data_IF_290011458909
#
_entry.id   IF_290011458909
#
_cell.length_a   1.000
_cell.length_b   1.000
_cell.length_c   1.000
_cell.angle_alpha   90.00
_cell.angle_beta   90.00
_cell.angle_gamma   90.00
#
_symmetry.space_group_name_H-M   'P 1'
#
loop_
_entity.id
_entity.type
_entity.pdbx_description
1 polymer ?
#
# COMPACT_ATOMS: atom_id res chain seq x y z
N UNK A 1 -14.03 -4.86 -41.11
CA UNK A 1 -13.06 -3.59 -40.51
C UNK A 1 -12.48 -3.99 -39.27
N UNK A 2 -11.44 -3.89 -38.90
CA UNK A 2 -10.51 -4.70 -37.43
C UNK A 2 -11.02 -3.51 -36.50
N UNK A 3 -11.56 -3.65 -35.88
CA UNK A 3 -11.79 -2.51 -34.22
C UNK A 3 -10.35 -3.18 -33.62
N UNK A 4 -9.25 -2.13 -33.94
CA UNK A 4 -8.11 -2.19 -33.17
C UNK A 4 -8.86 -2.13 -31.38
N UNK A 5 -7.99 -2.81 -30.57
CA UNK A 5 -8.34 -2.84 -29.21
C UNK A 5 -7.38 -1.32 -28.65
N UNK A 6 -8.14 -0.96 -27.14
CA UNK A 6 -7.24 0.45 -26.73
C UNK A 6 -5.81 -0.12 -27.01
N UNK A 7 -5.21 1.00 -27.40
CA UNK A 7 -3.37 1.10 -27.50
C UNK A 7 -3.11 0.96 -25.77
N UNK A 8 -2.69 -0.14 -25.15
CA UNK A 8 -2.25 0.05 -24.35
C UNK A 8 -1.38 1.36 -23.62
N UNK A 9 -1.79 1.86 -22.55
CA UNK A 9 -0.89 3.33 -22.06
C UNK A 9 0.27 3.37 -22.47
N UNK A 10 1.04 3.87 -22.82
CA UNK A 10 3.11 3.97 -23.41
C UNK A 10 2.95 4.69 -21.68
N UNK A 11 4.14 3.66 -21.22
CA UNK A 11 4.55 4.26 -20.46
C UNK A 11 5.61 5.69 -20.73
N UNK A 12 6.32 5.64 -21.34
CA UNK A 12 6.68 6.54 -21.92
C UNK A 12 6.43 8.22 -22.28
N UNK A 13 6.45 8.77 -21.89
CA UNK A 13 5.68 9.93 -22.33
C UNK A 13 6.34 10.43 -24.26
N UNK A 14 7.18 10.34 -24.13
CA UNK A 14 8.17 10.18 -25.37
C UNK A 14 8.36 9.07 -26.17
N UNK A 15 8.37 9.31 -27.25
CA UNK A 15 9.12 7.77 -28.32
C UNK A 15 10.37 8.43 -28.87
N UNK A 16 11.28 7.87 -29.16
CA UNK A 16 12.66 7.87 -30.10
C UNK A 16 12.37 8.55 -31.21
N UNK A 17 13.13 9.51 -31.48
CA UNK A 17 13.11 10.46 -32.52
C UNK A 17 12.14 11.96 -32.71
N UNK A 18 10.95 12.34 -31.54
CA UNK A 18 10.05 13.14 -31.23
C UNK A 18 10.97 14.44 -31.51
N UNK A 19 10.49 15.14 -32.13
CA UNK A 19 10.98 16.81 -31.96
C UNK A 19 10.44 17.53 -30.40
N UNK A 20 11.64 17.58 -29.26
CA UNK A 20 10.76 17.58 -28.10
C UNK A 20 10.51 19.34 -28.23
N UNK A 21 11.32 20.25 -28.60
CA UNK A 21 10.26 21.52 -28.65
C UNK A 21 8.83 21.80 -29.27
N UNK A 22 9.27 20.66 -30.72
CA UNK A 22 7.89 21.10 -31.31
C UNK A 22 6.36 19.93 -30.47
N UNK A 23 6.94 18.69 -29.73
CA UNK A 23 6.28 18.40 -29.06
C UNK A 23 5.79 18.48 -27.73
N UNK A 24 6.65 19.96 -27.19
CA UNK A 24 6.08 20.63 -25.92
C UNK A 24 5.14 21.59 -26.33
N UNK A 25 5.59 21.92 -27.12
CA UNK A 25 4.51 23.46 -27.31
C UNK A 25 3.14 22.57 -27.99
N UNK A 26 3.11 21.40 -28.48
CA UNK A 26 1.72 20.94 -29.05
C UNK A 26 1.15 20.17 -27.96
N UNK A 27 1.83 20.18 -26.31
CA UNK A 27 1.07 19.85 -25.37
C UNK A 27 0.74 21.01 -24.43
N UNK A 28 1.56 21.81 -24.45
CA UNK A 28 0.89 23.33 -24.41
C UNK A 28 -0.19 23.81 -24.65
N UNK A 29 -0.54 23.57 -25.83
CA UNK A 29 -1.80 23.63 -26.80
C UNK A 29 -2.86 23.10 -25.82
N UNK A 30 -2.56 21.69 -25.71
CA UNK A 30 -3.47 20.61 -25.18
C UNK A 30 -3.83 20.84 -23.79
N UNK A 31 -2.72 21.41 -23.38
CA UNK A 31 -3.42 21.70 -21.72
C UNK A 31 -3.78 23.25 -21.37
N UNK A 32 -3.71 24.12 -22.40
CA UNK A 32 -4.59 25.14 -22.39
C UNK A 32 -6.33 24.73 -23.02
N UNK A 33 -6.01 24.37 -23.93
CA UNK A 33 -7.45 23.58 -24.03
C UNK A 33 -8.00 23.27 -23.08
N UNK A 34 -7.67 22.06 -22.43
CA UNK A 34 -8.19 21.16 -21.85
C UNK A 34 -8.40 22.13 -20.47
N UNK A 35 -7.79 22.67 -20.00
CA UNK A 35 -7.98 23.88 -18.49
C UNK A 35 -9.40 24.63 -18.92
N UNK A 36 -9.29 25.01 -20.36
CA UNK A 36 -10.24 26.27 -20.67
C UNK A 36 -11.25 25.76 -20.83
N UNK A 37 -11.51 24.00 -21.40
CA UNK A 37 -12.89 24.19 -21.68
C UNK A 37 -13.18 23.78 -23.31
N UNK A 38 -11.97 24.02 -23.74
CA UNK A 38 -11.79 24.22 -25.24
C UNK A 38 -11.53 22.58 -26.07
N UNK A 39 -11.99 22.23 -27.20
CA UNK A 39 -11.52 21.26 -27.80
C UNK A 39 -9.86 21.26 -28.30
N UNK A 40 -9.43 20.49 -27.61
CA UNK A 40 -8.02 20.42 -27.13
C UNK A 40 -7.31 19.83 -29.10
N UNK A 41 -6.22 20.08 -29.72
CA UNK A 41 -5.92 19.28 -30.95
C UNK A 41 -4.98 18.63 -30.80
N UNK A 42 -4.95 17.34 -30.27
CA UNK A 42 -5.00 16.34 -29.73
C UNK A 42 -5.71 15.81 -28.31
N UNK A 43 -5.74 14.58 -27.87
CA UNK A 43 -6.18 14.44 -26.64
C UNK A 43 -4.80 13.93 -26.16
N UNK A 44 -5.21 14.36 -24.39
CA UNK A 44 -3.85 14.04 -23.48
C UNK A 44 -3.54 12.48 -23.52
N UNK A 45 -2.81 11.96 -22.99
CA UNK A 45 -2.42 10.53 -22.90
C UNK A 45 -3.49 10.22 -21.55
N UNK A 46 -3.95 8.68 -21.63
CA UNK A 46 -4.80 8.50 -20.62
C UNK A 46 -4.61 8.70 -19.02
N UNK A 47 -3.29 8.60 -18.35
CA UNK A 47 -3.03 8.61 -17.20
C UNK A 47 -2.95 10.34 -17.02
N UNK A 48 -2.67 11.50 -17.87
CA UNK A 48 -2.69 12.71 -17.74
C UNK A 48 -4.41 13.12 -17.67
N UNK A 49 -4.85 12.54 -18.27
CA UNK A 49 -6.26 12.87 -18.85
C UNK A 49 -7.29 12.58 -17.42
N UNK A 50 -6.80 11.39 -16.64
CA UNK A 50 -7.09 10.93 -15.87
C UNK A 50 -6.78 11.56 -14.22
N UNK A 51 -5.30 11.95 -14.45
CA UNK A 51 -4.70 12.79 -13.46
C UNK A 51 -5.89 14.03 -13.01
N UNK A 52 -5.77 14.94 -14.94
CA UNK A 52 -6.27 15.99 -14.79
C UNK A 52 -7.88 16.13 -14.15
N UNK A 53 -8.34 14.58 -14.85
CA UNK A 53 -10.15 15.01 -14.37
C UNK A 53 -10.11 15.01 -12.89
N UNK A 54 -9.01 14.11 -12.19
CA UNK A 54 -9.20 14.41 -10.68
C UNK A 54 -9.01 15.85 -9.71
N UNK A 55 -8.39 16.02 -10.64
CA UNK A 55 -7.54 17.82 -10.09
C UNK A 55 -8.27 18.40 -10.31
N UNK A 56 -9.63 18.68 -11.67
CA UNK A 56 -10.65 19.70 -11.83
C UNK A 56 -11.62 19.19 -11.05
N UNK A 57 -11.90 18.28 -11.19
CA UNK A 57 -13.06 17.34 -9.91
C UNK A 57 -13.04 18.08 -8.20
N UNK A 58 -11.66 18.22 -7.73
CA UNK A 58 -10.66 18.88 -6.45
C UNK A 58 -10.93 20.18 -6.66
N UNK A 59 -10.90 21.10 -7.55
CA UNK A 59 -11.28 22.17 -7.75
C UNK A 59 -9.53 22.75 -7.64
N UNK A 60 -8.41 22.07 -8.32
CA UNK A 60 -7.29 22.52 -8.30
C UNK A 60 -7.10 23.47 -9.25
N UNK A 61 -6.76 24.72 -8.83
CA UNK A 61 -6.07 25.96 -9.68
C UNK A 61 -4.63 24.89 -10.44
N UNK A 62 -4.38 25.24 -11.77
CA UNK A 62 -2.84 25.34 -12.40
C UNK A 62 -2.06 25.95 -11.34
N UNK A 63 -2.38 27.13 -11.25
CA UNK A 63 -1.78 28.34 -11.41
C UNK A 63 -1.46 28.33 -9.54
N UNK A 64 -2.27 27.98 -8.75
CA UNK A 64 -2.04 28.08 -7.30
C UNK A 64 -1.67 26.62 -7.02
N UNK A 65 -0.64 26.07 -7.40
CA UNK A 65 0.46 24.74 -6.90
C UNK A 65 0.88 24.84 -5.99
N UNK A 66 1.14 24.17 -5.13
CA UNK A 66 1.86 24.07 -3.47
C UNK A 66 1.94 25.28 -2.55
N UNK A 67 0.72 25.28 -2.30
CA UNK A 67 0.86 26.15 -0.94
C UNK A 67 0.71 25.48 0.99
N UNK A 68 1.67 24.27 0.34
CA UNK A 68 2.09 23.52 1.83
C UNK A 68 3.74 23.95 2.40
N UNK A 69 3.84 24.38 3.23
CA UNK A 69 4.93 24.35 3.89
C UNK A 69 5.73 22.97 4.08
N UNK A 70 7.02 23.19 3.51
CA UNK A 70 7.97 21.71 3.93
C UNK A 70 8.08 21.52 5.12
N UNK A 71 7.59 20.40 5.68
CA UNK A 71 8.35 19.67 6.77
C UNK A 71 9.65 19.76 7.26
N UNK A 72 9.77 20.34 8.73
CA UNK A 72 11.11 20.66 9.28
C UNK A 72 11.93 19.84 9.38
N UNK A 73 13.49 19.84 9.41
CA UNK A 73 14.47 18.85 9.60
C UNK A 73 14.20 17.49 10.49
N UNK A 74 13.44 17.70 11.70
CA UNK A 74 12.81 17.01 12.75
C UNK A 74 11.70 15.88 12.42
N UNK A 75 10.93 16.54 11.20
CA UNK A 75 10.00 15.69 10.84
C UNK A 75 10.52 15.11 9.98
N UNK A 76 12.01 15.11 8.92
CA UNK A 76 12.32 14.48 7.97
C UNK A 76 12.55 13.64 8.39
N UNK A 77 13.70 13.81 9.86
CA UNK A 77 14.60 12.44 10.33
C UNK A 77 13.61 11.52 11.20
N UNK A 78 12.51 12.06 11.68
CA UNK A 78 12.05 10.85 11.90
C UNK A 78 11.39 10.18 10.50
N UNK A 79 10.61 10.37 9.83
CA UNK A 79 10.11 10.11 8.76
C UNK A 79 11.43 9.23 7.77
N UNK A 80 12.66 9.58 7.91
CA UNK A 80 13.46 8.50 7.30
C UNK A 80 13.89 7.76 8.32
N UNK A 81 13.75 7.77 9.72
CA UNK A 81 13.93 6.65 10.79
C UNK A 81 12.86 5.77 10.52
N UNK A 82 11.72 5.73 10.39
CA UNK A 82 10.78 4.52 10.39
C UNK A 82 10.37 4.41 9.25
N UNK A 83 10.67 4.84 7.49
CA UNK A 83 10.66 4.52 6.69
C UNK A 83 11.56 2.95 6.13
N UNK A 84 11.07 1.87 5.36
CA UNK A 84 11.98 0.81 4.93
C UNK A 84 12.97 1.20 3.72
N UNK A 85 12.49 2.42 3.11
CA UNK A 85 13.60 3.16 2.10
C UNK A 85 15.04 2.92 2.34
N UNK A 86 15.02 2.67 3.78
CA UNK A 86 16.27 4.00 4.24
C UNK A 86 17.48 2.64 4.29
N UNK A 87 16.95 1.32 4.04
CA UNK A 87 17.06 -0.28 4.03
C UNK A 87 17.89 -0.55 3.27
N UNK A 88 17.35 0.17 1.61
CA UNK A 88 17.67 0.42 -0.05
C UNK A 88 18.19 1.84 -1.03
N UNK A 89 18.37 2.30 0.19
CA UNK A 89 18.88 3.84 0.05
C UNK A 89 20.87 3.65 -0.62
N UNK A 90 21.28 2.81 -0.13
CA UNK A 90 22.71 2.05 -0.43
C UNK A 90 22.37 2.46 -2.02
N UNK A 91 21.92 1.57 -2.29
CA UNK A 91 21.55 0.26 -3.59
C UNK A 91 20.85 1.11 -4.51
N UNK A 92 20.12 2.34 -4.28
CA UNK A 92 19.60 3.04 -5.12
C UNK A 92 20.53 4.28 -5.45
N UNK A 93 21.38 4.31 -4.74
CA UNK A 93 22.51 5.76 -4.68
C UNK A 93 23.38 5.07 -6.00
N UNK A 94 23.78 3.61 -5.60
CA UNK A 94 24.77 3.25 -6.17
C UNK A 94 24.47 2.75 -7.66
N UNK A 95 23.44 2.55 -7.81
CA UNK A 95 22.55 2.80 -9.37
C UNK A 95 22.69 3.82 -10.27
N UNK A 96 21.89 4.89 -8.93
CA UNK A 96 21.05 6.23 -10.19
C UNK A 96 22.01 7.11 -9.67
N UNK A 97 23.26 7.43 -9.00
CA UNK A 97 24.05 8.75 -8.65
C UNK A 97 24.39 9.50 -9.62
N UNK A 98 25.30 8.03 -10.04
CA UNK A 98 26.18 8.55 -10.96
C UNK A 98 25.73 8.50 -11.98
N UNK A 99 24.83 7.85 -12.91
CA UNK A 99 23.74 8.38 -14.21
C UNK A 99 23.34 9.45 -13.81
N UNK A 100 22.66 9.79 -13.05
CA UNK A 100 21.99 11.43 -12.22
C UNK A 100 23.27 12.71 -13.38
N UNK A 101 24.26 12.52 -12.35
CA UNK A 101 25.17 13.58 -12.39
C UNK A 101 25.90 13.49 -13.61
N UNK A 102 25.89 12.38 -14.54
CA UNK A 102 26.48 12.50 -16.06
C UNK A 102 25.15 12.98 -16.94
N UNK A 103 23.97 12.74 -16.83
CA UNK A 103 23.03 12.61 -17.45
C UNK A 103 22.29 14.06 -17.17
N UNK A 104 22.39 15.05 -16.27
CA UNK A 104 22.31 16.58 -15.84
C UNK A 104 20.30 16.42 -15.39
N UNK A 105 20.65 15.17 -14.31
CA UNK A 105 19.20 14.88 -13.22
C UNK A 105 19.74 15.02 -11.97
N UNK A 106 18.21 15.39 -11.86
CA UNK A 106 18.27 14.83 -10.06
C UNK A 106 17.41 12.99 -9.37
N UNK A 107 17.84 12.86 -8.57
CA UNK A 107 17.24 11.75 -8.21
C UNK A 107 16.33 12.01 -6.65
N UNK A 108 15.43 11.54 -7.05
CA UNK A 108 14.16 12.01 -4.82
C UNK A 108 13.73 10.60 -5.38
N UNK A 109 14.27 10.51 -4.05
CA UNK A 109 13.40 9.49 -2.93
C UNK A 109 12.15 9.99 -1.99
N UNK A 110 10.65 9.75 -2.21
CA UNK A 110 9.84 10.36 -1.89
C UNK A 110 9.04 8.98 -1.09
N UNK A 111 8.74 9.61 0.35
CA UNK A 111 7.59 8.20 0.99
C UNK A 111 6.19 8.50 0.50
N UNK A 112 5.33 7.59 1.12
CA UNK A 112 4.14 7.23 0.64
C UNK A 112 3.45 8.46 0.89
N UNK A 113 3.71 9.30 1.74
CA UNK A 113 2.92 10.71 1.37
C UNK A 113 3.05 11.70 0.47
N UNK A 114 4.11 11.35 0.12
CA UNK A 114 4.81 12.16 -1.43
C UNK A 114 5.91 12.47 -0.54
N UNK A 115 6.04 13.23 0.17
CA UNK A 115 7.11 13.81 1.25
C UNK A 115 8.25 13.51 0.30
N UNK A 116 9.21 14.42 0.08
CA UNK A 116 10.66 14.17 -0.11
C UNK A 116 11.71 14.02 0.90
N UNK A 117 12.35 13.03 0.97
CA UNK A 117 13.13 12.55 2.21
C UNK A 117 14.61 12.51 1.52
N UNK A 118 14.67 12.08 0.00
CA UNK A 118 16.26 12.49 0.04
C UNK A 118 16.64 12.83 -1.85
N UNK A 119 17.14 14.02 -1.77
CA UNK A 119 17.62 14.39 -3.04
C UNK A 119 18.72 14.76 -3.49
N UNK A 120 19.62 13.81 -4.66
CA UNK A 120 20.93 13.81 -4.65
C UNK A 120 21.07 14.15 -6.35
N UNK A 121 21.82 14.01 -7.14
CA UNK A 121 22.43 14.66 -8.86
C UNK A 121 22.91 16.11 -9.05
N UNK A 122 22.74 15.98 -10.35
CA UNK A 122 23.46 17.69 -10.64
C UNK A 122 22.90 19.23 -10.03
N UNK A 123 24.18 19.45 -9.34
CA UNK A 123 23.89 20.93 -8.81
C UNK A 123 22.97 21.90 -9.14
N UNK A 124 23.43 22.22 -10.89
CA UNK A 124 22.53 22.83 -11.67
C UNK A 124 20.72 22.58 -11.78
N UNK A 125 20.57 21.24 -11.50
CA UNK A 125 19.42 20.82 -11.75
C UNK A 125 18.89 21.42 -10.38
N UNK A 126 19.71 20.72 -9.18
CA UNK A 126 19.23 21.16 -7.62
C UNK A 126 18.59 22.53 -7.46
N UNK A 127 19.66 23.52 -8.06
CA UNK A 127 19.44 24.85 -7.74
C UNK A 127 18.12 24.91 -8.63
N UNK A 128 17.97 24.82 -10.38
CA UNK A 128 16.45 24.99 -10.60
C UNK A 128 14.87 23.83 -9.99
N UNK A 129 15.57 23.46 -9.44
CA UNK A 129 14.42 22.58 -8.50
C UNK A 129 14.46 23.36 -7.25
N UNK A 130 15.41 24.18 -6.67
CA UNK A 130 14.88 24.85 -5.67
C UNK A 130 13.61 26.27 -5.69
N UNK A 131 13.99 26.14 -6.97
CA UNK A 131 13.32 27.23 -7.71
C UNK A 131 11.76 27.20 -7.41
N UNK A 132 11.27 25.88 -7.77
CA UNK A 132 9.95 25.19 -7.67
C UNK A 132 9.46 24.28 -6.11
N UNK A 133 10.26 24.85 -5.22
CA UNK A 133 10.20 24.36 -3.70
C UNK A 133 10.30 22.80 -4.20
N UNK A 134 11.36 22.48 -4.69
CA UNK A 134 11.04 20.78 -4.61
C UNK A 134 12.47 20.54 -4.36
N UNK A 135 12.32 20.53 -2.77
CA UNK A 135 13.27 20.45 -1.60
C UNK A 135 13.19 19.16 -0.72
N UNK A 136 14.04 18.64 0.02
CA UNK A 136 13.55 17.76 1.18
C UNK A 136 12.15 18.40 2.23
N UNK A 137 11.59 17.76 2.12
CA UNK A 137 10.29 17.89 3.14
C UNK A 137 9.51 18.51 2.63
N UNK A 138 9.46 18.91 1.43
CA UNK A 138 8.28 19.29 0.21
C UNK A 138 7.42 18.16 0.21
N UNK A 139 5.99 18.10 0.22
CA UNK A 139 4.75 17.53 -0.38
C UNK A 139 4.52 17.50 -1.82
N UNK A 140 4.97 16.16 -2.77
CA UNK A 140 4.54 16.24 -4.00
C UNK A 140 3.40 15.07 -4.08
N UNK A 141 2.63 14.86 -3.47
CA UNK A 141 1.32 14.52 -3.63
C UNK A 141 0.36 15.25 -4.70
N UNK A 142 -0.04 14.71 -5.93
CA UNK A 142 -0.64 14.95 -7.06
C UNK A 142 -1.85 15.99 -6.70
N UNK A 143 -2.74 15.97 -5.24
CA UNK A 143 -3.41 16.81 -4.50
C UNK A 143 -3.03 18.09 -4.08
N UNK A 144 -1.39 17.96 -3.92
CA UNK A 144 -0.48 19.12 -3.41
C UNK A 144 -0.03 19.81 -4.47
N UNK A 145 0.35 19.31 -5.81
CA UNK A 145 1.58 20.01 -6.36
C UNK A 145 0.67 19.87 -7.90
N UNK A 146 -0.43 19.32 -8.34
CA UNK A 146 -0.94 18.76 -9.39
C UNK A 146 -0.23 17.58 -10.11
N UNK A 147 -0.27 17.13 -11.37
CA UNK A 147 -0.17 16.59 -11.67
C UNK A 147 1.80 15.87 -11.85
N UNK A 148 2.15 15.07 -11.35
CA UNK A 148 3.87 15.02 -11.45
C UNK A 148 3.97 13.82 -10.93
N UNK A 149 5.39 13.52 -11.33
CA UNK A 149 6.07 12.13 -11.76
C UNK A 149 5.53 11.42 -10.07
N UNK A 150 5.69 11.92 -9.18
CA UNK A 150 6.20 11.40 -7.81
C UNK A 150 4.27 10.92 -7.30
N UNK A 151 3.15 11.86 -7.46
CA UNK A 151 1.69 12.08 -6.99
C UNK A 151 1.16 11.36 -7.95
N UNK A 152 1.40 11.67 -9.06
CA UNK A 152 0.75 10.35 -9.82
C UNK A 152 1.07 8.98 -9.45
N UNK A 153 2.27 8.53 -9.58
CA UNK A 153 2.70 7.25 -9.41
C UNK A 153 2.53 6.65 -8.42
N UNK A 154 2.26 7.47 -6.83
CA UNK A 154 1.41 6.96 -6.29
C UNK A 154 0.29 6.80 -6.20
N UNK A 155 -0.49 7.17 -7.00
CA UNK A 155 -2.34 7.02 -7.16
C UNK A 155 -2.59 5.94 -8.00
N UNK A 156 -1.61 5.73 -9.33
CA UNK A 156 -1.27 4.98 -10.40
C UNK A 156 -0.84 3.55 -10.24
N UNK A 157 -0.83 3.66 -9.14
CA UNK A 157 0.21 1.95 -8.41
C UNK A 157 1.41 1.62 -8.98
N UNK A 158 1.81 2.39 -10.37
CA UNK A 158 2.52 1.99 -11.50
C UNK A 158 3.81 3.45 -11.50
N UNK A 159 4.76 2.75 -12.64
CA UNK A 159 5.32 3.99 -12.77
C UNK A 159 4.75 4.85 -14.54
N UNK A 160 5.32 6.07 -14.20
CA UNK A 160 4.89 7.21 -14.84
C UNK A 160 6.18 7.77 -15.38
N UNK A 161 5.89 8.40 -16.59
CA UNK A 161 6.68 9.52 -16.75
C UNK A 161 5.77 10.46 -17.43
N UNK A 162 6.19 12.12 -17.44
CA UNK A 162 5.29 13.12 -17.82
C UNK A 162 6.63 13.74 -18.00
N UNK A 163 5.87 14.39 -19.22
CA UNK A 163 7.25 15.74 -20.14
C UNK A 163 6.22 17.06 -20.44
N UNK A 164 6.87 18.02 -20.01
CA UNK A 164 6.65 19.33 -20.33
C UNK A 164 5.34 19.37 -19.70
N UNK A 165 4.51 20.18 -20.47
CA UNK A 165 3.09 20.36 -20.05
C UNK A 165 1.97 19.16 -19.99
N UNK A 166 2.11 18.57 -19.84
CA UNK A 166 1.53 16.94 -19.25
C UNK A 166 1.63 17.09 -17.64
N UNK A 167 3.00 18.47 -17.01
CA UNK A 167 2.35 18.33 -15.86
C UNK A 167 0.96 19.77 -15.88
N UNK A 168 0.72 19.31 -14.63
CA UNK A 168 -0.85 20.29 -14.61
C UNK A 168 -0.63 21.90 -14.50
N UNK A 169 0.63 21.93 -13.28
CA UNK A 169 1.31 23.43 -12.92
C UNK A 169 2.45 24.12 -13.94
N UNK A 170 1.93 25.01 -14.84
CA UNK A 170 2.80 25.68 -15.96
C UNK A 170 4.11 26.18 -15.57
N UNK A 171 4.53 26.26 -14.22
CA UNK A 171 5.90 26.15 -13.42
C UNK A 171 6.50 25.01 -13.83
N UNK A 172 6.13 23.95 -14.52
CA UNK A 172 6.82 22.64 -14.45
C UNK A 172 6.65 22.27 -16.19
N UNK A 173 6.81 22.90 -16.69
CA UNK A 173 6.09 22.31 -17.87
C UNK A 173 7.46 22.50 -18.41
N UNK A 174 8.89 23.01 -18.16
CA UNK A 174 10.60 23.30 -18.29
C UNK A 174 10.90 21.86 -17.62
N UNK A 175 9.82 20.75 -17.30
CA UNK A 175 10.74 19.44 -16.35
C UNK A 175 10.40 18.57 -17.26
N UNK A 176 11.03 17.00 -17.47
CA UNK A 176 10.87 15.83 -17.45
C UNK A 176 11.36 15.07 -16.21
N UNK A 177 10.08 14.07 -15.91
CA UNK A 177 10.09 13.77 -14.47
C UNK A 177 9.53 12.07 -14.54
N UNK A 178 10.56 10.83 -13.91
CA UNK A 178 9.87 9.75 -14.43
C UNK A 178 9.98 8.84 -13.02
N UNK A 179 9.05 8.49 -12.28
CA UNK A 179 8.69 7.98 -10.89
C UNK A 179 7.88 6.37 -10.86
N UNK A 180 8.54 5.62 -10.32
CA UNK A 180 8.42 4.48 -9.78
C UNK A 180 7.95 3.98 -8.72
N UNK A 181 7.01 3.82 -8.08
CA UNK A 181 6.57 3.27 -6.52
C UNK A 181 7.69 2.08 -6.00
N UNK A 182 7.89 2.25 -5.17
CA UNK A 182 8.53 1.12 -4.38
C UNK A 182 7.60 0.09 -3.40
N UNK A 183 7.91 -0.78 -3.58
CA UNK A 183 6.80 -1.71 -2.64
C UNK A 183 7.73 -2.52 -1.26
N UNK A 184 6.56 -2.98 -0.73
CA UNK A 184 7.12 -3.74 0.43
C UNK A 184 6.79 -4.84 0.08
N UNK A 185 7.91 -5.92 -0.52
CA UNK A 185 7.96 -7.72 -1.18
C UNK A 185 7.28 -7.96 -0.16
N UNK A 186 6.95 -8.27 1.27
CA UNK A 186 6.44 -8.61 2.20
C UNK A 186 4.61 -8.24 2.66
N UNK A 187 4.54 -6.95 1.99
CA UNK A 187 2.87 -6.81 2.28
C UNK A 187 2.41 -5.80 1.21
N UNK A 188 3.15 -5.60 0.08
CA UNK A 188 2.67 -5.27 -1.05
C UNK A 188 2.24 -3.85 -0.88
N UNK A 189 2.85 -3.36 0.12
CA UNK A 189 2.21 -1.44 0.10
C UNK A 189 3.42 -0.65 -0.44
N UNK A 190 2.98 0.39 -0.93
CA UNK A 190 4.10 1.13 -1.76
C UNK A 190 4.45 1.98 -0.25
N UNK A 191 5.61 1.84 -0.27
CA UNK A 191 7.01 2.70 0.35
C UNK A 191 6.95 3.90 0.28
N UNK A 192 6.96 4.29 -0.78
CA UNK A 192 7.53 5.61 -1.49
C UNK A 192 7.74 5.42 -3.00
N UNK A 193 8.17 6.52 -3.64
CA UNK A 193 8.73 6.44 -5.10
C UNK A 193 10.02 6.98 -5.18
N UNK A 194 10.42 6.37 -5.95
CA UNK A 194 11.85 6.74 -7.12
C UNK A 194 11.61 7.94 -7.71
N UNK A 195 12.07 8.82 -8.17
CA UNK A 195 12.13 9.87 -9.18
C UNK A 195 13.34 10.02 -9.71
N UNK A 196 13.16 10.28 -10.95
CA UNK A 196 14.09 10.75 -11.77
C UNK A 196 13.49 12.18 -12.33
N UNK A 197 14.40 13.39 -12.15
CA UNK A 197 14.00 14.66 -12.75
C UNK A 197 15.18 15.49 -13.23
N UNK A 198 14.55 16.39 -14.43
CA UNK A 198 15.67 16.95 -15.04
C UNK A 198 14.87 18.02 -16.49
N UNK A 199 15.65 18.66 -16.90
CA UNK A 199 15.34 19.19 -17.88
C UNK A 199 14.32 18.42 -19.58
N UNK A 200 12.83 19.03 -19.12
CA UNK A 200 12.42 18.28 -20.38
C UNK A 200 12.95 18.29 -21.40
N UNK A 201 14.14 18.94 -22.26
CA UNK A 201 15.07 18.92 -23.36
C UNK A 201 15.98 17.27 -22.93
N UNK A 202 16.12 16.96 -21.79
CA UNK A 202 17.09 15.54 -21.89
C UNK A 202 16.25 14.70 -21.36
N UNK A 203 14.87 14.68 -21.73
CA UNK A 203 14.11 13.29 -21.54
C UNK A 203 14.67 12.28 -22.45
N UNK A 204 14.67 10.55 -21.93
CA UNK A 204 15.12 10.08 -22.67
C UNK A 204 13.59 8.78 -22.51
N UNK A 205 13.66 8.14 -23.35
CA UNK A 205 12.79 6.57 -23.17
C UNK A 205 13.27 5.66 -22.33
N UNK A 206 14.75 5.46 -22.25
CA UNK A 206 15.12 4.76 -21.46
C UNK A 206 14.94 4.90 -20.02
N UNK A 207 14.65 6.39 -19.40
CA UNK A 207 15.00 6.34 -18.25
C UNK A 207 13.80 5.75 -17.38
N UNK A 208 12.64 5.06 -18.00
CA UNK A 208 11.70 5.04 -17.51
C UNK A 208 12.33 3.24 -17.20
N UNK A 209 12.99 2.60 -18.19
CA UNK A 209 13.46 1.26 -18.34
C UNK A 209 14.44 1.55 -16.62
N UNK A 210 15.23 2.13 -16.29
CA UNK A 210 16.45 2.62 -15.88
C UNK A 210 15.72 2.94 -14.11
N UNK A 211 14.72 3.81 -13.96
CA UNK A 211 14.01 3.64 -13.13
C UNK A 211 13.41 2.19 -12.36
N UNK A 212 12.64 1.67 -13.41
CA UNK A 212 11.71 0.35 -12.90
C UNK A 212 13.13 -0.40 -12.93
N UNK A 213 14.29 -0.81 -12.84
CA UNK A 213 15.12 -1.83 -12.86
C UNK A 213 15.87 -1.31 -11.33
N UNK A 214 16.23 0.05 -11.53
CA UNK A 214 16.61 0.30 -9.48
C UNK A 214 15.66 -0.29 -8.53
N UNK A 215 14.45 0.20 -9.28
CA UNK A 215 12.89 0.11 -8.00
C UNK A 215 13.05 -1.29 -7.44
N UNK A 216 13.07 -2.61 -8.87
CA UNK A 216 13.18 -3.81 -8.75
C UNK A 216 14.07 -4.22 -7.64
N UNK A 217 15.39 -3.92 -7.97
CA UNK A 217 16.26 -4.42 -7.43
C UNK A 217 16.56 -3.85 -6.17
N UNK A 218 15.78 -2.67 -5.59
CA UNK A 218 15.68 -2.36 -4.10
C UNK A 218 14.78 -3.21 -3.50
N UNK A 219 13.63 -3.73 -4.44
CA UNK A 219 12.51 -4.69 -4.17
C UNK A 219 13.21 -6.01 -3.40
N UNK A 220 13.86 -6.52 -4.86
CA UNK A 220 14.72 -7.29 -4.64
C UNK A 220 15.54 -7.93 -3.20
N UNK A 221 16.14 -6.62 -2.78
CA UNK A 221 17.32 -6.02 -1.51
C UNK A 221 16.40 -6.70 -0.01
N UNK A 222 15.30 -5.96 -0.20
CA UNK A 222 14.23 -5.46 1.11
C UNK A 222 13.42 -7.48 1.01
N UNK A 223 13.27 -7.71 -0.50
CA UNK A 223 13.05 -9.38 0.21
C UNK A 223 14.29 -10.12 0.29
N UNK A 224 15.42 -10.11 0.17
CA UNK A 224 16.57 -10.53 0.76
C UNK A 224 16.68 -10.69 2.05
N UNK A 225 17.03 -9.63 2.42
CA UNK A 225 16.54 -9.18 3.89
C UNK A 225 15.87 -9.86 4.84
N UNK A 226 14.57 -9.51 4.22
CA UNK A 226 13.14 -10.10 5.06
C UNK A 226 13.66 -11.73 4.76
N UNK A 227 13.91 -12.36 4.06
CA UNK A 227 14.53 -14.09 4.00
C UNK A 227 15.78 -14.35 5.18
N UNK A 228 16.42 -13.11 5.18
CA UNK A 228 17.25 -13.70 6.11
C UNK A 228 16.90 -13.33 7.76
N UNK A 229 16.06 -12.68 7.68
CA UNK A 229 15.19 -12.11 9.27
C UNK A 229 14.57 -13.52 9.32
N UNK A 230 13.64 -14.42 8.59
CA UNK A 230 12.98 -15.48 8.85
C UNK A 230 13.92 -16.67 9.42
N UNK A 231 15.47 -16.58 8.50
CA UNK A 231 16.24 -17.64 8.60
C UNK A 231 16.85 -17.61 10.29
N UNK A 232 17.14 -16.28 10.52
CA UNK A 232 17.60 -16.28 11.76
C UNK A 232 16.64 -16.27 12.85
N UNK A 233 15.33 -16.05 13.04
CA UNK A 233 14.42 -16.38 13.42
C UNK A 233 13.27 -17.82 13.50
N UNK A 234 13.88 -18.80 12.76
CA UNK A 234 13.86 -20.18 12.88
C UNK A 234 14.79 -20.50 13.47
N UNK A 235 16.18 -20.37 13.14
CA UNK A 235 16.96 -20.41 14.27
C UNK A 235 17.30 -20.75 15.40
N UNK A 236 16.46 -19.78 16.04
CA UNK A 236 16.12 -19.04 17.33
C UNK A 236 15.01 -19.76 17.60
N UNK A 237 14.06 -20.61 16.94
CA UNK A 237 12.68 -21.32 17.47
C UNK A 237 12.86 -22.65 17.65
N UNK A 238 14.13 -23.11 16.88
CA UNK A 238 13.76 -24.38 16.67
C UNK A 238 14.34 -24.99 18.35
N UNK A 239 15.29 -24.55 18.72
CA UNK A 239 14.90 -25.41 20.32
C UNK A 239 13.65 -26.15 21.10
N UNK A 240 13.13 -24.38 20.74
CA UNK A 240 11.47 -24.17 20.75
C UNK A 240 10.69 -25.31 20.38
N UNK A 241 10.70 -25.14 19.15
CA UNK A 241 9.84 -26.35 18.48
C UNK A 241 10.14 -27.48 18.76
N UNK A 242 11.41 -28.54 18.87
CA UNK A 242 11.75 -29.44 19.58
C UNK A 242 11.42 -29.59 20.85
N UNK A 243 10.78 -28.54 21.96
CA UNK A 243 10.51 -29.14 23.05
C UNK A 243 8.96 -29.03 23.43
N UNK A 244 8.16 -28.68 22.11
CA UNK A 244 6.83 -27.96 22.42
C UNK A 244 6.13 -29.03 22.28
N UNK A 245 6.30 -30.00 21.93
CA UNK A 245 5.33 -31.68 21.99
C UNK A 245 4.00 -31.73 21.50
N UNK A 246 4.30 -30.88 20.10
CA UNK A 246 3.09 -30.81 19.49
C UNK A 246 3.44 -29.58 18.43
N UNK A 247 1.76 -29.63 17.54
CA UNK A 247 1.95 -28.39 16.60
C UNK A 247 1.77 -27.01 17.08
N UNK A 248 3.31 -26.61 15.74
CA UNK A 248 3.35 -25.44 16.35
C UNK A 248 3.72 -24.54 15.06
N UNK A 249 3.99 -23.66 14.78
CA UNK A 249 4.40 -22.27 13.82
C UNK A 249 5.35 -21.34 14.44
N UNK A 250 6.58 -20.46 13.79
CA UNK A 250 6.91 -19.63 14.06
C UNK A 250 6.77 -18.66 13.25
N UNK A 251 5.92 -17.21 12.92
CA UNK A 251 5.92 -16.47 12.31
C UNK A 251 6.58 -14.91 12.41
N UNK A 252 6.80 -13.97 11.51
CA UNK A 252 7.05 -13.23 11.72
C UNK A 252 5.98 -12.00 11.91
N UNK A 253 6.34 -10.59 12.30
CA UNK A 253 5.44 -9.89 12.55
C UNK A 253 4.53 -9.80 11.06
N UNK A 254 4.80 -9.46 10.14
CA UNK A 254 3.69 -9.56 8.79
C UNK A 254 3.21 -10.98 8.52
N UNK A 255 3.24 -11.87 9.37
CA UNK A 255 2.55 -13.01 9.27
C UNK A 255 3.29 -14.33 8.18
N UNK A 256 4.95 -14.22 8.16
CA UNK A 256 5.60 -14.88 7.06
C UNK A 256 5.76 -16.16 7.84
N UNK A 257 5.64 -17.37 7.22
CA UNK A 257 5.94 -18.89 8.13
C UNK A 257 7.19 -18.84 7.86
N UNK A 258 8.07 -18.66 9.26
CA UNK A 258 9.90 -18.90 9.65
C UNK A 258 9.74 -21.00 9.45
N UNK A 259 9.24 -21.27 10.48
CA UNK A 259 9.03 -22.82 10.52
C UNK A 259 7.88 -23.42 10.76
N UNK A 260 7.66 -24.79 10.45
CA UNK A 260 6.34 -25.18 11.30
C UNK A 260 6.77 -26.53 12.01
N UNK A 261 6.06 -26.91 12.50
CA UNK A 261 6.08 -28.15 13.49
C UNK A 261 4.91 -28.95 13.55
N UNK A 262 4.72 -30.41 12.94
CA UNK A 262 3.66 -31.43 13.15
C UNK A 262 2.64 -30.40 12.07
N UNK A 263 2.39 -29.90 11.40
CA UNK A 263 1.51 -29.88 10.52
C UNK A 263 2.10 -29.16 8.94
N UNK A 264 1.41 -29.31 7.91
CA UNK A 264 1.32 -28.75 6.83
C UNK A 264 0.81 -27.10 7.13
N UNK A 265 2.38 -26.24 6.83
CA UNK A 265 2.13 -24.69 6.98
C UNK A 265 1.73 -24.26 5.71
N UNK A 266 1.09 -22.88 5.76
CA UNK A 266 1.08 -22.37 4.61
C UNK A 266 2.18 -20.91 4.63
N UNK A 267 2.48 -20.68 3.41
CA UNK A 267 3.46 -19.48 3.42
C UNK A 267 3.70 -18.68 4.22
N UNK A 268 1.98 -18.48 4.03
CA UNK A 268 1.68 -16.67 5.31
C UNK A 268 -0.09 -17.30 6.23
N UNK A 269 0.68 -16.60 7.37
CA UNK A 269 -1.02 -16.54 8.05
C UNK A 269 -0.55 -14.98 8.08
N UNK A 270 -2.21 -14.84 8.88
CA UNK A 270 -2.93 -13.25 9.01
C UNK A 270 -1.81 -12.39 9.93
N UNK A 271 -1.34 -11.73 10.40
CA UNK A 271 0.01 -11.08 10.79
C UNK A 271 -0.52 -10.76 12.43
N UNK A 272 0.43 -11.71 13.23
CA UNK A 272 0.24 -11.89 14.58
C UNK A 272 -0.23 -10.72 15.57
N UNK A 273 -0.48 -9.99 16.47
CA UNK A 273 -0.83 -9.04 17.17
C UNK A 273 -1.08 -9.83 18.95
N UNK A 274 -0.58 -9.46 19.48
CA UNK A 274 -0.54 -10.29 20.96
C UNK A 274 -1.86 -10.28 21.77
N UNK A 275 -3.01 -9.31 21.14
CA UNK A 275 -4.09 -9.11 22.48
C UNK A 275 -5.49 -10.15 21.19
N UNK A 276 -5.16 -10.64 20.01
CA UNK A 276 -5.68 -11.38 18.93
C UNK A 276 -5.48 -12.80 18.58
N UNK A 277 -6.79 -13.73 18.78
CA UNK A 277 -6.57 -14.67 18.26
C UNK A 277 -6.14 -14.93 16.92
N UNK A 278 -5.02 -15.79 16.70
CA UNK A 278 -4.65 -15.96 14.73
C UNK A 278 -5.59 -17.59 14.74
N UNK A 279 -6.33 -17.79 13.37
CA UNK A 279 -7.22 -18.73 13.25
C UNK A 279 -5.55 -19.31 11.54
N UNK A 280 -5.28 -20.13 12.01
CA UNK A 280 -3.86 -20.85 11.49
C UNK A 280 -4.97 -22.02 10.76
N UNK A 281 -4.50 -22.45 9.54
CA UNK A 281 -5.07 -23.73 8.32
C UNK A 281 -4.75 -24.39 9.47
N UNK A 282 -5.10 -25.61 9.34
CA UNK A 282 -4.39 -26.95 10.39
C UNK A 282 -4.29 -27.13 11.96
N UNK A 283 -4.49 -25.91 12.52
CA UNK A 283 -4.12 -25.56 14.02
C UNK A 283 -5.70 -25.37 14.62
N UNK A 284 -6.14 -24.43 13.95
CA UNK A 284 -7.60 -23.72 14.10
C UNK A 284 -7.02 -22.56 15.21
N UNK A 285 -7.86 -22.35 15.90
CA UNK A 285 -7.37 -20.82 17.13
C UNK A 285 -5.98 -20.82 17.55
N UNK A 286 -5.37 -20.15 17.62
CA UNK A 286 -4.24 -20.01 18.37
C UNK A 286 -3.96 -18.58 18.88
N UNK A 287 -3.24 -18.77 19.87
CA UNK A 287 -2.74 -17.58 20.81
C UNK A 287 -1.30 -17.17 20.34
N UNK A 288 -1.02 -16.20 19.43
CA UNK A 288 0.52 -15.63 18.95
C UNK A 288 1.07 -15.26 20.75
N UNK A 289 2.26 -16.19 21.15
CA UNK A 289 3.31 -15.61 22.20
C UNK A 289 4.85 -14.90 21.27
N UNK A 290 5.10 -13.70 21.99
CA UNK A 290 5.78 -12.89 21.22
C UNK A 290 7.52 -13.95 21.18
N UNK A 291 8.14 -13.80 20.14
CA UNK A 291 9.48 -14.70 20.21
C UNK A 291 10.44 -13.52 19.56
N UNK A 292 11.07 -12.61 20.44
CA UNK A 292 11.93 -11.91 19.64
C UNK A 292 11.65 -10.66 18.65
N UNK A 293 12.13 -11.08 17.35
CA UNK A 293 11.18 -10.27 16.49
C UNK A 293 10.36 -10.86 15.55
N UNK A 294 9.71 -12.04 16.24
CA UNK A 294 8.70 -13.27 16.05
C UNK A 294 7.94 -13.67 17.11
N UNK A 295 6.91 -14.66 16.33
CA UNK A 295 6.19 -15.10 17.17
C UNK A 295 6.25 -16.48 17.36
N UNK A 296 5.73 -17.46 18.53
CA UNK A 296 5.58 -18.30 18.58
C UNK A 296 4.28 -19.08 18.48
N UNK A 297 3.48 -19.78 17.56
CA UNK A 297 1.96 -19.71 17.21
C UNK A 297 1.92 -21.05 17.53
N UNK A 298 0.85 -21.74 18.52
CA UNK A 298 0.68 -23.67 18.68
C UNK A 298 -0.94 -23.44 19.41
N UNK A 299 -1.12 -24.44 18.85
CA UNK A 299 -2.70 -24.45 18.75
C UNK A 299 -2.92 -24.96 21.07
N UNK A 300 -3.95 -24.13 21.76
CA UNK A 300 -3.53 -23.91 23.43
C UNK A 300 -4.18 -25.75 23.50
N UNK A 301 -3.24 -25.96 24.46
CA UNK A 301 -2.94 -27.48 25.17
C UNK A 301 -4.27 -27.80 26.05
N UNK A 302 -4.70 -26.74 26.69
CA UNK A 302 -6.19 -27.15 27.50
C UNK A 302 -6.80 -26.57 26.41
N UNK A 303 -8.71 -27.00 26.82
CA UNK A 303 -9.40 -26.34 25.69
C UNK A 303 -10.01 -25.07 26.45
N UNK A 304 -9.76 -24.64 26.84
CA UNK A 304 -10.66 -23.15 27.75
C UNK A 304 -11.08 -22.26 25.96
N UNK A 305 -11.80 -22.50 25.61
CA UNK A 305 -13.11 -21.82 25.32
C UNK A 305 -12.65 -20.39 24.68
N UNK A 306 -12.49 -19.70 23.40
CA UNK A 306 -12.67 -18.49 23.73
C UNK A 306 -13.96 -18.14 23.80
N UNK A 307 -14.60 -17.58 24.88
CA UNK A 307 -15.78 -16.96 25.32
C UNK A 307 -16.05 -15.69 24.64
N UNK A 308 -16.98 -15.35 23.75
CA UNK A 308 -17.63 -14.06 23.37
C UNK A 308 -18.73 -13.97 23.60
N UNK A 309 -18.75 -12.78 24.56
CA UNK A 309 -19.93 -12.76 25.00
C UNK A 309 -20.39 -11.46 24.35
N UNK A 310 -21.87 -11.64 24.05
CA UNK A 310 -22.14 -10.59 22.29
C UNK A 310 -23.41 -9.41 23.36
N UNK A 311 -23.29 -8.26 24.01
CA UNK A 311 -24.18 -7.36 24.64
C UNK A 311 -24.84 -6.91 22.61
N UNK A 312 -26.08 -6.72 22.29
CA UNK A 312 -26.06 -6.76 21.34
C UNK A 312 -27.67 -5.74 21.64
N UNK A 313 -27.90 -4.89 22.47
CA UNK A 313 -28.73 -4.00 22.89
C UNK A 313 -28.41 -2.81 22.38
N UNK A 314 -29.00 -1.46 23.04
CA UNK A 314 -28.95 -0.54 22.64
C UNK A 314 -27.79 0.30 21.96
N UNK A 315 -26.24 -0.39 23.35
CA UNK A 315 -25.19 0.00 22.50
C UNK A 315 -24.14 -1.37 22.98
N UNK A 316 -24.67 -1.43 21.13
CA UNK A 316 -23.72 -3.24 21.41
C UNK A 316 -22.54 -3.09 21.52
N UNK A 317 -21.70 -4.41 22.26
CA UNK A 317 -20.20 -4.68 22.36
C UNK A 317 -20.45 -5.92 22.90
N UNK A 318 -19.01 -6.43 22.14
CA UNK A 318 -18.47 -7.78 22.46
C UNK A 318 -17.44 -7.68 23.08
N UNK A 319 -17.78 -8.48 23.93
CA UNK A 319 -16.37 -9.00 24.87
C UNK A 319 -15.56 -10.27 24.64
N UNK A 320 -14.70 -9.94 24.45
CA UNK A 320 -13.43 -11.38 24.17
C UNK A 320 -12.84 -12.30 25.60
N UNK A 321 -13.49 -12.93 26.15
CA UNK A 321 -12.56 -13.47 27.40
C UNK A 321 -11.76 -14.83 27.16
N UNK A 322 -10.80 -14.62 27.73
CA UNK A 322 -9.61 -16.11 27.55
C UNK A 322 -8.41 -15.06 28.75
N UNK A 323 -7.16 -16.01 27.67
CA UNK A 323 -5.98 -15.36 28.55
C UNK A 323 -5.97 -13.84 28.04
N UNK A 324 -6.34 -13.16 26.93
CA UNK A 324 -6.50 -11.56 27.12
C UNK A 324 -8.04 -11.17 27.04
N UNK A 325 -8.62 -10.47 28.07
CA UNK A 325 -10.17 -10.30 28.14
C UNK A 325 -9.74 -8.32 27.73
N UNK A 326 -11.07 -8.43 26.77
CA UNK A 326 -11.16 -6.93 25.84
C UNK A 326 -12.57 -7.12 25.71
N UNK A 327 -13.16 -5.87 25.69
CA UNK A 327 -14.38 -5.56 25.00
C UNK A 327 -14.06 -4.66 24.05
N UNK A 328 -14.96 -4.51 23.15
CA UNK A 328 -15.31 -3.58 21.90
C UNK A 328 -16.41 -3.18 21.82
N UNK A 329 -16.90 -1.62 21.42
CA UNK A 329 -17.54 -1.24 20.89
C UNK A 329 -18.08 -2.12 19.62
N UNK A 330 -19.54 -2.37 18.85
CA UNK A 330 -19.85 -2.82 17.71
C UNK A 330 -20.76 -1.45 16.67
N UNK A 331 -20.55 -1.44 15.70
CA UNK A 331 -21.02 -0.90 14.62
C UNK A 331 -22.95 -1.29 14.94
N UNK A 332 -23.77 -0.72 14.77
CA UNK A 332 -24.98 -0.97 14.44
C UNK A 332 -25.11 -2.31 13.16
N UNK A 333 -24.53 -2.35 12.39
CA UNK A 333 -24.10 -3.51 11.30
C UNK A 333 -23.31 -4.56 11.75
N UNK A 334 -22.34 -4.23 12.03
CA UNK A 334 -21.68 -5.17 12.76
C UNK A 334 -22.12 -6.13 14.11
N UNK A 335 -22.70 -5.63 14.60
CA UNK A 335 -24.04 -6.10 15.83
C UNK A 335 -24.94 -7.09 14.81
N UNK A 336 -25.80 -6.65 13.78
CA UNK A 336 -26.96 -7.36 13.22
C UNK A 336 -25.89 -9.00 12.34
N UNK A 337 -24.96 -8.41 11.78
CA UNK A 337 -24.19 -9.53 11.83
C UNK A 337 -23.82 -10.93 12.48
N UNK A 338 -23.48 -10.34 13.73
CA UNK A 338 -23.03 -11.17 14.84
C UNK A 338 -24.31 -12.02 15.41
N UNK A 339 -25.93 -11.32 15.52
CA UNK A 339 -26.86 -12.01 15.44
C UNK A 339 -27.42 -13.05 14.51
N UNK A 340 -27.09 -12.66 13.09
CA UNK A 340 -27.35 -14.07 12.14
C UNK A 340 -26.56 -14.55 12.69
N UNK A 341 -25.04 -14.60 12.83
CA UNK A 341 -24.50 -15.78 12.69
C UNK A 341 -24.42 -16.70 14.40
N UNK A 342 -24.90 -16.06 15.09
CA UNK A 342 -25.14 -16.74 16.44
C UNK A 342 -26.87 -17.84 16.38
N UNK A 343 -27.38 -17.03 15.68
CA UNK A 343 -28.79 -17.88 15.41
C UNK A 343 -28.57 -19.26 14.24
N UNK A 344 -27.20 -19.15 13.49
CA UNK A 344 -27.07 -19.94 12.26
C UNK A 344 -25.82 -21.51 13.30
N UNK A 345 -25.24 -20.70 13.89
CA UNK A 345 -24.88 -21.81 15.01
C UNK A 345 -23.17 -22.05 13.84
N UNK A 346 -23.15 -23.28 13.93
CA UNK A 346 -21.93 -24.15 13.49
C UNK A 346 -22.59 -24.40 11.85
N UNK A 347 -23.32 -24.18 11.31
CA UNK A 347 -23.57 -24.44 9.94
C UNK A 347 -22.94 -23.04 9.32
N UNK A 348 -23.00 -22.39 9.60
CA UNK A 348 -22.81 -20.77 9.26
C UNK A 348 -23.62 -20.19 7.98
N UNK A 349 -23.39 -19.11 7.63
CA UNK A 349 -24.14 -18.40 6.78
C UNK A 349 -23.31 -18.11 5.37
N UNK A 350 -23.48 -18.34 4.36
CA UNK A 350 -22.81 -17.85 2.96
C UNK A 350 -23.32 -16.02 2.85
N UNK A 351 -22.71 -15.41 1.85
CA UNK A 351 -22.49 -14.19 1.58
C UNK A 351 -23.71 -13.92 1.46
N UNK A 352 -24.84 -14.54 0.07
CA UNK A 352 -25.63 -14.18 -0.22
C UNK A 352 -26.81 -14.48 0.77
N UNK A 353 -26.74 -15.59 2.08
CA UNK A 353 -27.82 -15.87 2.76
C UNK A 353 -27.60 -14.64 4.01
N UNK A 354 -26.41 -14.50 4.02
CA UNK A 354 -26.28 -12.77 4.94
C UNK A 354 -26.55 -11.22 3.90
N UNK A 355 -26.61 -11.31 3.24
CA UNK A 355 -27.16 -10.29 2.12
C UNK A 355 -28.59 -10.11 3.09
N UNK A 356 -29.02 -11.25 2.38
CA UNK A 356 -30.70 -10.94 2.60
C UNK A 356 -31.40 -11.44 4.11
N UNK A 357 -30.89 -11.32 5.23
CA UNK A 357 -31.25 -11.35 6.86
C UNK A 357 -30.79 -10.01 6.51
N UNK A 358 -29.56 -9.38 6.08
CA UNK A 358 -29.22 -7.72 6.59
C UNK A 358 -29.74 -6.79 5.82
N UNK A 359 -29.92 -6.87 4.48
CA UNK A 359 -30.55 -5.84 3.44
C UNK A 359 -32.19 -6.20 2.84
N UNK A 360 -32.51 -7.36 2.80
CA UNK A 360 -34.03 -8.10 2.38
C UNK A 360 -33.55 -8.81 0.96
N UNK A 361 -32.42 -8.37 0.29
CA UNK A 361 -32.02 -9.39 -0.75
C UNK A 361 -30.57 -9.92 -0.77
N UNK A 362 -30.57 -10.42 -2.13
CA UNK A 362 -28.98 -10.84 -2.65
C UNK A 362 -28.01 -9.93 -3.14
N UNK A 363 -28.52 -8.81 -3.22
CA UNK A 363 -27.73 -7.85 -3.93
C UNK A 363 -26.77 -7.26 -3.98
N UNK A 364 -26.40 -7.32 -2.37
CA UNK A 364 -25.21 -6.74 -1.56
C UNK A 364 -24.11 -7.75 -0.91
N UNK A 365 -23.76 -8.28 -1.40
CA UNK A 365 -22.67 -9.33 -1.55
C UNK A 365 -21.29 -8.56 -1.22
N UNK A 366 -21.27 -7.84 -2.01
CA UNK A 366 -19.47 -7.33 -2.34
C UNK A 366 -19.70 -6.15 -0.44
N UNK A 367 -20.95 -5.63 -0.41
CA UNK A 367 -21.07 -4.77 0.92
C UNK A 367 -20.70 -5.56 2.33
N UNK A 368 -21.67 -6.65 2.33
CA UNK A 368 -21.46 -8.03 3.24
C UNK A 368 -19.80 -8.14 2.96
N UNK A 369 -19.27 -9.08 2.56
CA UNK A 369 -18.10 -9.65 2.21
C UNK A 369 -17.21 -8.20 2.77
N UNK A 370 -17.28 -6.96 2.63
CA UNK A 370 -16.64 -5.71 3.22
C UNK A 370 -16.51 -5.95 4.44
N UNK A 371 -18.09 -5.34 4.96
CA UNK A 371 -18.56 -5.41 6.63
C UNK A 371 -17.98 -6.59 7.69
N UNK A 372 -17.85 -7.77 6.79
CA UNK A 372 -17.16 -9.15 7.74
C UNK A 372 -15.92 -9.30 7.51
N UNK A 373 -15.39 -8.52 6.51
CA UNK A 373 -14.06 -8.35 7.00
C UNK A 373 -13.75 -7.16 7.47
N UNK A 374 -14.10 -6.35 7.88
CA UNK A 374 -13.79 -5.29 8.86
C UNK A 374 -14.06 -5.70 10.70
N UNK A 375 -15.09 -6.61 10.52
CA UNK A 375 -15.36 -7.62 11.83
C UNK A 375 -14.19 -8.18 12.16
N UNK A 376 -13.92 -9.07 11.27
CA UNK A 376 -12.62 -9.59 11.36
C UNK A 376 -11.57 -9.30 11.87
N UNK A 377 -11.41 -7.76 11.41
CA UNK A 377 -10.31 -6.89 11.50
C UNK A 377 -10.00 -6.69 13.21
N UNK A 378 -11.52 -6.14 13.38
CA UNK A 378 -11.81 -5.67 14.82
C UNK A 378 -11.77 -7.11 15.69
N UNK A 379 -12.26 -7.75 15.90
CA UNK A 379 -12.20 -9.50 16.55
C UNK A 379 -11.33 -10.29 16.59
N UNK A 380 -10.53 -10.56 15.45
CA UNK A 380 -9.43 -11.27 14.98
C UNK A 380 -9.83 -12.50 14.30
N UNK A 381 -9.38 -13.43 14.29
CA UNK A 381 -9.88 -14.96 13.56
C UNK A 381 -10.89 -15.55 14.21
N UNK A 382 -11.69 -15.16 15.29
CA UNK A 382 -13.07 -15.79 15.88
C UNK A 382 -14.27 -15.93 15.10
N UNK A 383 -14.31 -15.97 13.74
CA UNK A 383 -15.14 -15.77 12.91
C UNK A 383 -14.12 -16.31 11.38
N UNK A 384 -14.94 -17.87 10.83
CA UNK A 384 -14.21 -18.41 9.38
C UNK A 384 -15.23 -17.50 8.64
N UNK A 385 -15.16 -18.11 7.46
CA UNK A 385 -15.76 -16.82 6.44
C UNK A 385 -15.65 -17.97 5.41
N UNK A 386 -16.26 -19.36 5.49
CA UNK A 386 -16.20 -20.52 4.07
C UNK A 386 -16.94 -21.59 5.08
N UNK A 387 -18.51 -21.53 5.06
CA UNK A 387 -18.99 -20.59 5.27
C UNK A 387 -18.97 -19.65 6.52
N UNK A 388 -19.71 -18.33 7.11
CA UNK A 388 -19.18 -17.34 7.82
C UNK A 388 -20.32 -18.09 8.86
N UNK A 389 -19.23 -18.18 10.32
CA UNK A 389 -20.15 -18.81 11.22
C UNK A 389 -18.62 -18.44 12.49
N UNK A 390 -18.77 -18.90 13.98
CA UNK A 390 -18.04 -18.13 14.56
C UNK A 390 -16.67 -20.23 14.78
N UNK A 391 -15.42 -19.42 14.94
CA UNK A 391 -14.55 -20.28 14.49
C UNK A 391 -14.62 -21.85 15.72
N UNK A 392 -13.89 -22.99 15.13
CA UNK A 392 -13.78 -23.93 16.19
C UNK A 392 -13.05 -23.72 17.39
N UNK A 393 -13.92 -23.83 18.61
CA UNK A 393 -12.93 -23.22 20.08
C UNK A 393 -13.63 -21.68 20.22
N UNK A 394 -14.56 -21.11 19.86
CA UNK A 394 -15.36 -20.03 20.13
C UNK A 394 -16.36 -20.97 20.67
N UNK A 395 -17.09 -20.60 22.22
CA UNK A 395 -18.26 -20.16 22.53
C UNK A 395 -18.66 -19.14 22.82
N UNK A 396 -20.26 -19.39 22.26
CA UNK A 396 -20.87 -17.51 22.24
C UNK A 396 -21.98 -17.69 23.47
N UNK A 397 -21.57 -16.41 24.00
CA UNK A 397 -23.16 -16.36 24.47
C UNK A 397 -23.30 -14.57 24.72
N UNK A 398 -25.06 -14.76 24.30
CA UNK A 398 -25.47 -13.98 24.44
C UNK A 398 -25.80 -13.06 25.57
N UNK A 399 -25.89 -11.77 25.93
CA UNK A 399 -26.42 -11.02 27.26
C UNK A 399 -27.33 -10.60 26.78
N UNK A 400 -28.60 -10.57 27.36
CA UNK A 400 -29.89 -10.02 26.58
C UNK A 400 -30.20 -8.28 26.87
#
# INVERSE_FOLDING_TARGET
MSTERPTADRLTAVATGVDLPRHARLLSQVHDAVLSGQRPPALPRDVVARSWSRLQAGGMSPDHCADVEPADFSEIEARRTRTALRTVLPELRSTLTQVAEDANFIVVIADADGVLLWREGSRGVRKAADALGFTEGARWAEQAVGTNAIGTALIEDAAVQLFSAEHYAPTHHGWSCTGSPVHDPRTGEILGVVDISGSAMSVHPTTVALVRTAVRLAEATLWREHTAQLDRLRGRAAPLLASAGGPALVVDKHGWVAEASGIAAPERVAPPSLDKPLLVPGLGLCVPEPLGDGWLVRRRVDGAAIELELDLGDAPQVTVRGDVNWTRALSPRHAQILRVLSAAGTAGVDAASLSEALFGDRDHVVAVRAEVSRLRKNLGAVLSTQPYRFAAGVTVRRVG
#
